data_IF_388175187735
#
_entry.id   IF_388175187735
#
_cell.length_a   1.000
_cell.length_b   1.000
_cell.length_c   1.000
_cell.angle_alpha   90.00
_cell.angle_beta   90.00
_cell.angle_gamma   90.00
#
_symmetry.space_group_name_H-M   'P 1'
#
loop_
_entity.id
_entity.type
_entity.pdbx_description
1 polymer ?
#
# COMPACT_ATOMS: atom_id res chain seq x y z
N UNK A 1 32.88 28.76 20.14
CA UNK A 1 32.63 27.74 18.99
C UNK A 1 33.55 27.61 17.95
N UNK A 2 35.15 27.78 18.37
CA UNK A 2 36.10 27.23 18.03
C UNK A 2 36.60 25.61 18.04
N UNK A 3 36.70 25.16 19.40
CA UNK A 3 36.81 24.07 20.01
C UNK A 3 36.73 22.38 19.19
N UNK A 4 35.29 22.68 18.79
CA UNK A 4 34.14 22.02 18.16
C UNK A 4 35.29 20.98 16.79
N UNK A 5 35.80 22.23 16.06
CA UNK A 5 36.07 21.61 14.91
C UNK A 5 37.16 21.00 14.64
N UNK A 6 38.65 21.29 15.49
CA UNK A 6 39.86 20.67 15.44
C UNK A 6 39.34 18.87 16.42
N UNK A 7 38.31 18.89 16.98
CA UNK A 7 38.34 16.98 17.16
C UNK A 7 37.98 16.38 15.96
N UNK A 8 36.87 16.77 15.23
CA UNK A 8 36.56 16.06 14.08
C UNK A 8 37.72 15.82 12.75
N UNK A 9 37.94 16.96 12.88
CA UNK A 9 39.39 16.76 11.41
C UNK A 9 40.58 15.77 12.04
N UNK A 10 40.72 15.78 13.26
CA UNK A 10 41.52 14.64 13.81
C UNK A 10 40.91 13.35 14.17
N UNK A 11 39.73 13.02 14.06
CA UNK A 11 38.87 11.49 13.87
C UNK A 11 39.02 11.30 12.73
N UNK A 12 38.29 12.41 11.54
CA UNK A 12 38.89 11.78 10.24
C UNK A 12 40.33 11.22 9.28
N UNK A 13 41.38 12.02 10.29
CA UNK A 13 42.09 11.74 9.62
C UNK A 13 43.09 10.20 10.15
N UNK A 14 42.50 9.76 11.67
CA UNK A 14 43.20 8.88 12.19
C UNK A 14 42.09 7.60 11.37
N UNK A 15 40.80 7.85 11.08
CA UNK A 15 40.17 7.02 10.41
C UNK A 15 40.57 6.43 8.87
N UNK A 16 40.96 7.54 8.28
CA UNK A 16 41.99 7.20 6.77
C UNK A 16 43.33 6.68 7.09
N UNK A 17 43.69 6.79 8.29
CA UNK A 17 45.08 6.46 8.24
C UNK A 17 44.76 4.24 8.72
N UNK A 18 44.06 4.17 9.62
CA UNK A 18 43.40 2.73 9.98
C UNK A 18 42.78 1.88 8.97
N UNK A 19 42.57 2.83 7.64
CA UNK A 19 41.28 2.20 6.61
C UNK A 19 42.91 1.84 5.45
N UNK A 20 43.54 2.67 5.39
CA UNK A 20 44.79 2.16 4.56
C UNK A 20 45.34 1.19 5.21
N UNK A 21 45.58 1.18 6.36
CA UNK A 21 46.27 -0.13 6.48
C UNK A 21 45.77 -1.69 6.90
N UNK A 22 44.25 -1.40 6.89
CA UNK A 22 43.94 -2.76 6.24
C UNK A 22 43.88 -2.73 5.12
N UNK A 23 43.60 -1.61 3.85
CA UNK A 23 43.60 -2.30 2.56
C UNK A 23 45.22 -2.70 1.93
N UNK A 24 46.13 -2.23 2.66
CA UNK A 24 47.83 -2.91 2.49
C UNK A 24 47.72 -3.84 3.08
N UNK A 25 47.15 -4.61 4.27
CA UNK A 25 47.15 -5.89 4.91
C UNK A 25 46.49 -7.12 3.74
N UNK A 26 45.33 -6.49 3.24
CA UNK A 26 44.60 -6.89 2.54
C UNK A 26 45.20 -7.42 1.21
N UNK A 27 45.60 -6.75 0.65
CA UNK A 27 46.79 -6.48 -0.89
C UNK A 27 48.12 -7.57 -0.20
N UNK A 28 48.38 -7.29 1.07
CA UNK A 28 49.59 -8.17 1.43
C UNK A 28 49.18 -9.66 0.97
N UNK A 29 48.13 -9.92 1.69
CA UNK A 29 47.73 -11.28 2.08
C UNK A 29 47.18 -11.69 0.65
N UNK A 30 46.72 -11.52 -0.35
CA UNK A 30 46.49 -11.59 -1.41
C UNK A 30 48.04 -11.74 -2.68
N UNK A 31 49.30 -11.11 -2.57
CA UNK A 31 50.22 -11.01 -3.28
C UNK A 31 51.18 -11.96 -2.61
N UNK A 32 51.06 -12.62 -1.22
CA UNK A 32 52.19 -13.07 -0.21
C UNK A 32 53.04 -12.34 -0.55
N UNK A 33 53.06 -11.37 -0.20
CA UNK A 33 54.51 -10.14 0.48
C UNK A 33 53.62 -9.20 1.51
N UNK A 34 54.80 -9.46 2.46
CA UNK A 34 55.01 -9.07 3.79
C UNK A 34 55.32 -7.15 3.55
N UNK A 35 54.11 -6.56 3.34
CA UNK A 35 54.72 -4.87 3.55
C UNK A 35 55.22 -4.48 4.67
N UNK A 36 55.34 -4.91 5.58
CA UNK A 36 56.24 -4.46 7.15
C UNK A 36 57.42 -4.10 6.90
N UNK A 37 58.35 -4.82 5.71
CA UNK A 37 59.75 -4.27 5.34
C UNK A 37 60.21 -3.34 4.13
N UNK A 38 58.92 -2.37 4.06
CA UNK A 38 59.05 -1.31 3.07
C UNK A 38 59.94 -0.37 3.88
N UNK A 39 60.90 -0.31 4.02
CA UNK A 39 62.00 0.74 3.73
C UNK A 39 61.46 1.86 2.91
N UNK A 40 61.44 3.44 3.76
CA UNK A 40 61.82 4.47 2.91
C UNK A 40 62.77 4.63 1.97
N UNK A 41 62.53 4.79 0.86
CA UNK A 41 63.35 5.16 0.07
C UNK A 41 64.46 6.69 0.48
N UNK A 42 66.13 5.92 1.11
CA UNK A 42 66.80 7.25 1.38
C UNK A 42 67.47 7.28 -0.15
N UNK A 43 67.55 8.36 -0.47
CA UNK A 43 68.68 9.06 -1.04
C UNK A 43 70.05 8.54 -0.71
N UNK A 44 70.28 7.47 -1.73
CA UNK A 44 71.71 7.03 -1.85
C UNK A 44 72.47 8.15 -2.61
N UNK A 45 73.43 9.33 -1.42
CA UNK A 45 74.11 9.93 -2.48
C UNK A 45 75.53 9.28 -2.53
N UNK A 46 75.80 8.81 -3.68
CA UNK A 46 76.74 7.62 -4.77
C UNK A 46 77.49 8.82 -4.49
N UNK A 47 78.57 9.49 -4.17
CA UNK A 47 79.93 10.52 -4.47
C UNK A 47 80.52 9.51 -6.00
N UNK A 48 79.83 9.73 -7.01
CA UNK A 48 80.90 9.17 -8.35
C UNK A 48 81.85 9.86 -9.01
N UNK A 49 82.94 10.26 -7.79
CA UNK A 49 84.50 10.76 -8.42
C UNK A 49 84.38 10.41 -9.87
N UNK A 50 83.88 11.30 -10.75
CA UNK A 50 84.57 10.88 -12.13
C UNK A 50 85.83 10.98 -12.13
N UNK A 51 86.85 10.36 -12.41
CA UNK A 51 88.17 10.78 -12.48
C UNK A 51 88.56 11.52 -14.21
N UNK A 52 88.48 12.74 -13.78
CA UNK A 52 89.44 13.28 -15.19
C UNK A 52 90.62 12.72 -15.30
N UNK A 53 90.66 12.00 -16.55
CA UNK A 53 92.11 11.53 -16.80
C UNK A 53 92.33 12.47 -17.79
N UNK A 54 93.20 13.88 -17.30
CA UNK A 54 93.97 14.77 -17.98
C UNK A 54 94.97 13.67 -19.09
N UNK A 55 94.70 13.71 -20.35
CA UNK A 55 96.05 13.52 -21.96
C UNK A 55 96.97 14.40 -21.61
N UNK A 56 98.11 14.26 -21.21
CA UNK A 56 99.32 14.89 -21.68
C UNK A 56 99.36 16.12 -22.91
N UNK A 57 99.86 17.15 -22.07
CA UNK A 57 99.86 18.33 -23.29
C UNK A 57 101.86 17.89 -23.27
N UNK A 58 101.74 17.39 -24.86
CA UNK A 58 103.04 17.67 -25.27
C UNK A 58 103.13 18.93 -26.33
N UNK A 59 104.04 19.89 -25.31
CA UNK A 59 104.38 21.16 -25.86
C UNK A 59 105.46 20.86 -26.50
N UNK A 60 105.59 21.24 -28.14
CA UNK A 60 106.52 21.24 -28.55
C UNK A 60 107.02 22.64 -28.35
N UNK A 61 108.48 22.42 -27.99
CA UNK A 61 109.12 23.90 -28.00
C UNK A 61 110.28 23.85 -29.05
N UNK A 62 110.21 24.94 -29.82
CA UNK A 62 111.15 25.54 -30.39
C UNK A 62 112.28 25.72 -29.84
N UNK A 63 113.56 25.55 -30.52
CA UNK A 63 114.74 25.25 -30.03
C UNK A 63 115.37 26.49 -31.61
N UNK A 64 115.54 27.52 -31.85
CA UNK A 64 116.31 28.12 -32.88
C UNK A 64 117.48 28.18 -32.28
N UNK A 65 118.65 27.34 -32.97
CA UNK A 65 120.25 27.48 -32.74
C UNK A 65 121.00 27.92 -33.95
N UNK A 66 121.34 29.19 -33.14
CA UNK A 66 122.19 30.11 -34.16
C UNK A 66 123.48 29.57 -34.62
N UNK A 67 124.16 29.61 -36.17
CA UNK A 67 125.75 29.29 -36.64
C UNK A 67 126.42 30.02 -35.55
N UNK A 68 127.92 28.93 -35.81
CA UNK A 68 129.05 29.64 -35.80
C UNK A 68 129.53 29.25 -37.20
N UNK A 69 130.40 30.51 -37.50
CA UNK A 69 131.48 30.69 -38.81
C UNK A 69 132.72 30.41 -38.32
N UNK A 70 133.61 30.03 -38.79
CA UNK A 70 135.30 29.51 -38.90
C UNK A 70 136.09 29.09 -39.75
N UNK A 71 136.31 30.01 -40.76
CA UNK A 71 136.93 29.85 -41.85
C UNK A 71 138.81 29.31 -41.39
N UNK A 72 139.51 29.29 -42.34
CA UNK A 72 140.15 28.27 -43.65
C UNK A 72 141.48 27.84 -42.99
N UNK A 73 141.85 26.20 -44.39
CA UNK A 73 143.27 26.12 -44.35
C UNK A 73 143.44 26.34 -45.49
N UNK A 74 144.79 26.70 -45.95
CA UNK A 74 145.45 27.20 -46.75
C UNK A 74 147.11 26.37 -46.76
N UNK A 75 147.18 25.43 -47.65
CA UNK A 75 148.44 25.29 -47.92
C UNK A 75 149.08 25.44 -49.73
N UNK A 76 150.09 26.39 -49.98
CA UNK A 76 151.01 26.82 -50.94
C UNK A 76 151.92 25.66 -51.00
N UNK A 77 152.23 25.12 -52.15
CA UNK A 77 153.43 26.05 -53.07
C UNK A 77 153.43 24.90 -54.46
N UNK A 78 154.07 25.59 -55.61
CA UNK A 78 155.23 24.85 -56.96
C UNK A 78 154.51 23.85 -57.26
N UNK A 79 154.69 23.40 -59.09
CA UNK A 79 155.67 24.14 -59.71
C UNK A 79 155.23 24.46 -61.27
N UNK A 80 155.36 24.89 -61.95
CA UNK A 80 155.20 25.18 -63.58
C UNK A 80 155.31 24.11 -64.21
N UNK A 81 154.72 24.41 -65.46
CA UNK A 81 154.61 23.03 -66.36
C UNK A 81 153.29 22.76 -67.54
N UNK A 82 153.44 23.84 -68.42
CA UNK A 82 153.11 23.93 -69.86
C UNK A 82 152.16 23.27 -69.94
N UNK A 83 151.06 24.09 -70.29
CA UNK A 83 149.96 23.48 -71.37
C UNK A 83 149.75 22.27 -71.33
N UNK A 84 147.95 22.22 -71.27
CA UNK A 84 146.97 21.68 -71.42
C UNK A 84 145.92 20.79 -70.26
N UNK A 85 145.99 21.39 -69.07
CA UNK A 85 145.16 21.16 -67.60
C UNK A 85 144.29 22.18 -67.27
N UNK A 86 144.01 23.38 -67.92
CA UNK A 86 142.80 24.38 -67.32
C UNK A 86 141.52 23.87 -67.56
N UNK A 87 140.95 22.87 -68.45
CA UNK A 87 139.81 22.56 -68.73
C UNK A 87 139.33 21.67 -68.04
N UNK A 88 140.12 20.33 -67.44
CA UNK A 88 139.73 19.78 -66.44
C UNK A 88 139.48 20.05 -64.88
N UNK A 89 140.06 21.42 -64.31
CA UNK A 89 139.47 22.07 -63.14
C UNK A 89 138.32 22.75 -62.87
N UNK A 90 137.68 23.54 -64.33
CA UNK A 90 136.59 23.81 -64.65
C UNK A 90 135.77 22.40 -64.80
N UNK A 91 136.24 21.99 -65.59
CA UNK A 91 134.83 19.84 -64.89
C UNK A 91 134.90 19.45 -64.26
N UNK A 92 135.84 19.64 -63.31
CA UNK A 92 135.29 19.06 -61.64
C UNK A 92 134.39 20.13 -60.82
N UNK A 93 134.66 21.28 -60.90
CA UNK A 93 134.04 22.14 -60.10
C UNK A 93 132.22 22.31 -60.84
N UNK A 94 132.18 22.05 -62.42
CA UNK A 94 130.60 21.79 -62.90
C UNK A 94 130.68 20.42 -62.58
N UNK A 95 131.44 19.24 -62.29
CA UNK A 95 130.80 18.15 -61.83
C UNK A 95 129.94 18.32 -61.01
N UNK A 96 130.55 18.98 -59.53
CA UNK A 96 130.81 19.36 -58.35
C UNK A 96 128.95 20.17 -58.24
N UNK A 97 128.95 21.14 -59.26
CA UNK A 97 127.97 22.02 -59.47
C UNK A 97 126.46 21.18 -59.75
N UNK A 98 126.60 19.80 -60.99
CA UNK A 98 126.00 19.16 -61.26
C UNK A 98 125.23 18.39 -60.01
N UNK A 99 126.16 17.89 -59.28
CA UNK A 99 125.64 16.76 -57.82
C UNK A 99 124.91 17.57 -56.76
N UNK A 100 125.15 19.01 -56.65
CA UNK A 100 124.75 19.70 -55.71
C UNK A 100 123.54 19.97 -56.35
N UNK A 101 123.38 20.10 -57.84
CA UNK A 101 121.92 20.60 -58.59
C UNK A 101 121.17 19.42 -58.66
N UNK A 102 121.86 18.24 -58.72
CA UNK A 102 121.06 16.58 -58.52
C UNK A 102 120.26 16.43 -57.04
N UNK A 103 121.09 16.54 -56.24
CA UNK A 103 120.96 16.71 -54.64
C UNK A 103 119.70 17.57 -54.78
N UNK A 104 119.85 18.96 -54.76
CA UNK A 104 118.68 19.51 -54.39
C UNK A 104 117.29 19.70 -55.39
N UNK A 105 117.59 18.90 -57.05
CA UNK A 105 116.49 18.38 -57.23
C UNK A 105 116.13 16.88 -56.11
N UNK A 106 116.64 16.09 -56.32
CA UNK A 106 116.13 15.33 -55.46
C UNK A 106 115.18 15.41 -54.14
N UNK A 107 115.87 16.69 -53.15
CA UNK A 107 115.23 17.43 -52.61
C UNK A 107 113.89 17.90 -52.53
N UNK A 108 113.80 18.88 -53.75
CA UNK A 108 112.70 19.34 -53.81
C UNK A 108 111.29 18.34 -54.67
N UNK A 109 111.98 17.00 -54.89
CA UNK A 109 111.07 15.86 -55.29
C UNK A 109 110.60 15.56 -54.03
N UNK A 110 111.44 15.04 -53.24
CA UNK A 110 110.89 14.40 -51.96
C UNK A 110 110.38 15.71 -50.93
N UNK A 111 110.36 17.01 -51.07
CA UNK A 111 109.67 17.89 -50.69
C UNK A 111 108.46 18.10 -50.86
N UNK A 112 108.10 17.64 -52.73
CA UNK A 112 106.84 17.95 -53.13
C UNK A 112 106.50 16.67 -53.48
N UNK A 113 106.47 15.43 -53.13
CA UNK A 113 106.23 14.04 -52.96
C UNK A 113 105.49 14.38 -51.32
N UNK A 114 106.21 14.35 -50.31
CA UNK A 114 105.53 15.33 -49.15
C UNK A 114 104.71 16.05 -48.59
N UNK A 115 104.18 17.05 -49.66
CA UNK A 115 103.71 18.02 -49.66
C UNK A 115 102.02 17.56 -50.25
N UNK A 116 102.50 16.72 -51.61
CA UNK A 116 101.31 16.09 -51.60
C UNK A 116 100.57 15.10 -50.83
N UNK A 117 101.81 14.58 -50.28
CA UNK A 117 100.71 13.19 -49.19
C UNK A 117 100.26 14.15 -48.66
N UNK A 118 100.67 14.88 -47.47
CA UNK A 118 100.11 15.99 -47.06
C UNK A 118 99.36 16.65 -46.68
N UNK A 119 98.75 16.70 -48.69
CA UNK A 119 97.57 17.40 -49.05
C UNK A 119 96.49 16.41 -49.33
N UNK A 120 96.61 15.04 -49.89
CA UNK A 120 95.87 14.00 -49.76
C UNK A 120 95.49 13.28 -47.95
N UNK A 121 96.23 13.58 -46.78
CA UNK A 121 95.65 13.26 -45.75
C UNK A 121 94.97 14.35 -44.96
N UNK A 122 95.39 15.69 -45.52
CA UNK A 122 94.70 17.01 -45.27
C UNK A 122 92.90 16.59 -45.82
N UNK A 123 92.87 16.29 -46.94
CA UNK A 123 91.33 16.37 -47.57
C UNK A 123 90.96 14.84 -46.96
N UNK A 124 92.01 13.64 -46.53
CA UNK A 124 90.93 12.58 -45.92
C UNK A 124 90.59 12.82 -44.66
N UNK A 125 91.45 13.68 -43.78
CA UNK A 125 90.59 14.52 -42.66
C UNK A 125 89.54 15.12 -42.35
N UNK A 126 89.16 15.88 -43.55
CA UNK A 126 88.18 16.72 -43.76
C UNK A 126 87.38 16.14 -44.08
N UNK A 127 87.42 14.91 -44.55
CA UNK A 127 85.75 14.10 -45.23
C UNK A 127 85.74 13.25 -44.11
N UNK A 128 86.57 12.54 -43.45
CA UNK A 128 86.78 11.90 -41.97
C UNK A 128 85.52 12.94 -40.98
N UNK A 129 85.90 14.10 -40.81
CA UNK A 129 84.97 15.15 -40.18
C UNK A 129 83.91 15.46 -40.71
N UNK A 130 83.76 15.68 -42.18
CA UNK A 130 82.36 15.83 -42.33
C UNK A 130 81.40 14.87 -42.53
N UNK A 131 81.96 13.04 -42.22
CA UNK A 131 81.41 11.94 -42.32
C UNK A 131 81.17 12.34 -40.50
N UNK A 132 81.89 12.62 -39.48
CA UNK A 132 81.49 12.76 -37.97
C UNK A 132 80.07 13.01 -38.10
N UNK A 133 80.32 14.76 -38.58
CA UNK A 133 79.65 15.88 -38.51
C UNK A 133 78.32 15.33 -38.72
N UNK A 134 77.75 14.78 -40.57
CA UNK A 134 76.92 14.29 -40.44
C UNK A 134 76.01 13.52 -39.68
N UNK A 135 77.20 12.72 -39.15
CA UNK A 135 76.68 11.22 -38.38
C UNK A 135 75.78 11.85 -37.00
N UNK A 136 76.89 13.00 -36.48
CA UNK A 136 75.77 13.57 -34.98
C UNK A 136 74.90 14.55 -35.44
N UNK A 137 74.70 14.97 -36.79
CA UNK A 137 73.60 15.58 -36.88
C UNK A 137 71.98 14.74 -37.40
N UNK A 138 72.76 13.61 -37.45
CA UNK A 138 71.68 12.78 -38.07
C UNK A 138 71.19 11.65 -37.22
N UNK A 139 72.13 11.11 -35.95
CA UNK A 139 72.06 10.90 -34.71
C UNK A 139 71.31 11.86 -33.33
N UNK A 140 71.34 12.68 -33.72
CA UNK A 140 70.73 14.39 -32.96
C UNK A 140 69.42 14.24 -33.43
N UNK A 141 69.11 14.30 -34.40
CA UNK A 141 67.82 14.56 -35.09
C UNK A 141 66.98 13.50 -35.30
N UNK A 142 67.70 12.07 -34.47
CA UNK A 142 67.00 10.68 -34.73
C UNK A 142 66.29 10.87 -32.96
N UNK A 143 67.12 11.09 -32.41
CA UNK A 143 66.99 11.38 -30.69
C UNK A 143 66.10 12.44 -30.19
N UNK A 144 65.95 13.78 -31.10
CA UNK A 144 64.87 14.86 -30.90
C UNK A 144 63.54 14.09 -31.66
N UNK A 145 63.49 13.32 -32.13
CA UNK A 145 62.62 12.72 -32.49
C UNK A 145 61.77 11.94 -31.90
N UNK A 146 62.97 10.74 -30.99
CA UNK A 146 62.16 9.94 -30.51
C UNK A 146 61.93 10.69 -29.03
N UNK A 147 62.36 11.70 -28.78
CA UNK A 147 62.11 12.57 -27.12
C UNK A 147 61.00 13.35 -27.63
N UNK A 148 60.40 14.07 -28.45
CA UNK A 148 59.46 14.46 -29.12
C UNK A 148 58.21 13.39 -29.54
N UNK A 149 58.48 12.31 -29.90
CA UNK A 149 57.42 11.29 -29.63
C UNK A 149 56.94 10.81 -28.23
N UNK A 150 57.92 10.76 -27.58
CA UNK A 150 57.82 10.58 -25.85
C UNK A 150 57.00 11.38 -25.15
N UNK A 151 57.47 13.03 -25.23
CA UNK A 151 56.91 13.71 -24.71
C UNK A 151 55.64 13.97 -25.05
N UNK A 152 55.14 13.83 -26.46
CA UNK A 152 53.71 13.56 -26.62
C UNK A 152 53.24 12.51 -26.31
N UNK A 153 53.60 11.84 -26.01
CA UNK A 153 52.60 10.09 -25.32
C UNK A 153 52.17 10.95 -24.06
N UNK A 154 53.41 11.50 -23.20
CA UNK A 154 53.15 11.86 -21.91
C UNK A 154 52.06 12.50 -21.26
N UNK A 155 52.21 13.55 -22.58
CA UNK A 155 51.02 15.04 -22.57
C UNK A 155 49.46 14.02 -22.66
N UNK A 156 49.89 13.33 -23.56
CA UNK A 156 48.44 12.90 -24.22
C UNK A 156 48.24 11.61 -22.49
N UNK A 157 49.01 11.03 -21.99
CA UNK A 157 48.45 10.16 -21.11
C UNK A 157 47.96 11.15 -19.99
N UNK A 158 48.64 12.35 -19.67
CA UNK A 158 48.58 13.48 -18.38
C UNK A 158 47.31 13.62 -19.00
N UNK A 159 47.00 14.64 -19.99
CA UNK A 159 45.58 14.84 -20.67
C UNK A 159 44.10 13.69 -19.83
N UNK A 160 45.10 12.31 -20.91
CA UNK A 160 44.00 11.20 -20.26
C UNK A 160 43.89 11.73 -18.86
N UNK A 161 44.43 11.00 -18.07
CA UNK A 161 44.53 11.05 -16.53
C UNK A 161 43.92 12.18 -15.59
N UNK A 162 43.78 13.57 -16.51
CA UNK A 162 43.51 14.86 -15.68
C UNK A 162 41.52 14.84 -16.20
N UNK A 163 41.22 13.92 -17.18
CA UNK A 163 39.78 13.73 -17.96
C UNK A 163 39.07 12.70 -16.77
N UNK A 164 40.04 11.83 -16.81
CA UNK A 164 39.68 10.91 -16.60
C UNK A 164 39.44 10.98 -14.73
N UNK A 165 40.31 11.90 -13.75
CA UNK A 165 40.25 12.35 -12.59
C UNK A 165 38.63 13.23 -12.63
N UNK A 166 38.64 14.11 -13.67
CA UNK A 166 37.67 15.14 -13.96
C UNK A 166 36.08 14.08 -13.50
N UNK A 167 35.96 13.30 -14.51
CA UNK A 167 35.12 12.48 -14.53
C UNK A 167 34.68 11.32 -13.33
N UNK A 168 35.53 11.18 -12.94
CA UNK A 168 35.68 10.58 -11.46
C UNK A 168 35.07 11.25 -9.93
N UNK A 169 35.41 12.65 -10.48
CA UNK A 169 35.14 13.49 -9.65
C UNK A 169 33.49 14.02 -9.50
N UNK A 170 33.43 13.94 -10.89
CA UNK A 170 32.22 14.24 -11.03
C UNK A 170 31.03 13.28 -11.17
N UNK A 171 31.19 12.28 -11.01
CA UNK A 171 30.36 10.93 -10.52
C UNK A 171 30.59 11.03 -9.31
N UNK A 172 31.30 11.28 -8.95
CA UNK A 172 31.36 11.02 -7.33
C UNK A 172 30.20 11.68 -6.17
N UNK A 173 30.58 13.22 -7.14
CA UNK A 173 29.40 14.38 -6.69
C UNK A 173 28.15 14.27 -6.81
N UNK A 174 27.73 13.39 -8.02
CA UNK A 174 26.40 13.07 -8.42
C UNK A 174 25.79 11.93 -7.82
N UNK A 175 26.37 11.19 -7.20
CA UNK A 175 26.31 10.03 -6.17
C UNK A 175 26.23 10.38 -5.49
N UNK A 176 26.81 11.39 -4.69
CA UNK A 176 26.88 11.66 -3.28
C UNK A 176 25.66 12.65 -2.97
N UNK A 177 25.30 13.66 -4.59
CA UNK A 177 23.50 14.54 -4.35
C UNK A 177 22.87 13.79 -4.14
N UNK A 178 22.87 12.31 -5.19
CA UNK A 178 21.35 11.43 -5.57
C UNK A 178 21.41 10.43 -3.43
N UNK A 179 22.11 10.31 -3.28
CA UNK A 179 22.21 9.27 -1.94
C UNK A 179 21.43 10.61 -0.73
N UNK A 180 21.71 11.95 -0.83
CA UNK A 180 21.34 12.84 0.16
C UNK A 180 19.66 13.14 -0.05
N UNK A 181 19.67 13.22 -1.64
CA UNK A 181 18.31 13.78 -1.71
C UNK A 181 17.48 11.98 -1.87
N UNK A 182 17.96 11.01 -1.69
CA UNK A 182 17.04 9.76 -1.58
C UNK A 182 16.97 9.62 -0.02
N UNK A 183 18.04 10.29 1.08
CA UNK A 183 17.98 9.93 2.31
C UNK A 183 17.06 11.01 2.59
N UNK A 184 16.94 12.23 2.34
CA UNK A 184 15.65 13.09 2.66
C UNK A 184 14.36 12.99 2.36
N UNK A 185 14.15 12.15 0.76
CA UNK A 185 13.09 11.47 0.50
C UNK A 185 12.62 10.43 1.89
N UNK A 186 13.55 9.69 2.32
CA UNK A 186 13.31 8.13 2.93
C UNK A 186 12.71 9.40 4.49
N UNK A 187 13.87 10.13 4.67
CA UNK A 187 13.22 10.91 5.97
C UNK A 187 11.74 11.27 6.58
N UNK A 188 11.44 12.07 5.68
CA UNK A 188 10.04 12.79 5.15
C UNK A 188 9.07 11.48 5.09
N UNK A 189 9.28 10.48 4.17
CA UNK A 189 8.69 9.22 4.71
C UNK A 189 8.34 8.82 5.61
N UNK A 190 9.19 8.78 6.69
CA UNK A 190 9.58 8.10 7.97
C UNK A 190 9.05 9.20 8.46
N UNK A 191 9.02 10.71 8.68
CA UNK A 191 8.55 11.70 9.83
C UNK A 191 6.90 11.46 9.39
N UNK A 192 6.32 11.08 8.19
CA UNK A 192 5.18 11.20 7.68
C UNK A 192 4.10 9.83 8.07
N UNK A 193 4.72 8.54 8.19
CA UNK A 193 4.53 7.53 9.45
C UNK A 193 4.74 7.27 10.62
N UNK A 194 5.45 8.32 11.38
CA UNK A 194 5.41 8.34 12.77
C UNK A 194 4.30 8.99 12.83
N UNK A 195 4.09 10.05 12.25
CA UNK A 195 2.79 10.88 12.64
C UNK A 195 1.69 10.49 12.23
N UNK A 196 1.61 9.68 11.49
CA UNK A 196 0.13 8.78 11.12
C UNK A 196 0.21 7.78 12.51
N UNK A 197 1.53 7.22 12.87
CA UNK A 197 1.07 6.15 13.61
C UNK A 197 0.64 7.05 15.21
N UNK A 198 1.00 8.12 15.38
CA UNK A 198 0.68 8.81 16.61
C UNK A 198 -0.33 9.29 16.43
N UNK A 199 -1.37 9.81 15.38
CA UNK A 199 -2.23 9.55 15.47
C UNK A 199 -3.71 8.58 15.57
N UNK A 200 -2.91 7.38 14.96
CA UNK A 200 -3.53 6.05 15.22
C UNK A 200 -3.84 5.91 16.38
N UNK A 201 -2.48 6.12 17.28
CA UNK A 201 -2.53 5.51 18.66
C UNK A 201 -3.19 6.66 19.64
N UNK A 202 -3.42 7.67 19.34
CA UNK A 202 -4.12 8.46 19.99
C UNK A 202 -5.45 8.55 19.79
N UNK A 203 -6.19 7.74 18.60
CA UNK A 203 -7.13 7.53 18.11
C UNK A 203 -7.98 6.58 18.87
N UNK A 204 -7.03 5.24 19.32
CA UNK A 204 -7.07 3.95 19.59
C UNK A 204 -7.31 3.91 21.19
N UNK A 205 -6.28 5.00 21.90
CA UNK A 205 -6.55 5.42 23.26
C UNK A 205 -7.88 6.15 23.43
N UNK A 206 -8.15 6.94 22.53
CA UNK A 206 -9.87 7.32 22.85
C UNK A 206 -11.08 6.59 22.58
N UNK A 207 -11.30 5.46 21.99
CA UNK A 207 -11.36 4.39 21.63
C UNK A 207 -11.88 3.42 22.86
N UNK A 208 -10.32 3.06 22.86
CA UNK A 208 -10.41 2.20 24.62
C UNK A 208 -10.86 2.73 25.82
N UNK A 209 -10.87 4.26 25.73
CA UNK A 209 -11.56 4.83 26.59
C UNK A 209 -13.10 4.70 26.92
N UNK A 210 -13.28 4.97 25.54
CA UNK A 210 -14.87 4.96 25.52
C UNK A 210 -15.40 3.41 25.60
N UNK A 211 -14.86 2.46 25.41
CA UNK A 211 -15.15 0.91 25.53
C UNK A 211 -15.14 0.86 27.02
N UNK A 212 -14.08 1.26 27.76
CA UNK A 212 -13.51 1.47 29.40
C UNK A 212 -14.76 1.97 29.95
N UNK A 213 -15.49 3.03 29.26
CA UNK A 213 -16.72 3.79 30.23
C UNK A 213 -17.72 3.05 29.82
N UNK A 214 -18.24 2.73 28.75
CA UNK A 214 -19.43 1.70 28.31
C UNK A 214 -19.23 0.57 29.17
N UNK A 215 -17.94 0.01 29.09
CA UNK A 215 -18.00 -1.13 29.65
C UNK A 215 -18.51 -0.99 32.07
N UNK A 216 -18.13 0.36 32.28
CA UNK A 216 -18.71 0.42 33.39
C UNK A 216 -20.10 0.91 33.51
N UNK A 217 -20.52 1.80 32.50
CA UNK A 217 -22.01 1.97 32.09
C UNK A 217 -22.90 0.41 32.18
N UNK A 218 -22.35 -0.46 31.44
CA UNK A 218 -23.15 -1.58 31.04
C UNK A 218 -23.18 -2.32 32.60
N UNK A 219 -21.86 -2.51 32.62
CA UNK A 219 -21.60 -3.57 34.28
C UNK A 219 -21.76 -2.67 36.12
N UNK A 220 -22.09 -1.34 35.87
CA UNK A 220 -22.38 -0.87 37.13
C UNK A 220 -23.71 -0.13 37.11
N UNK A 221 -24.05 0.83 36.38
CA UNK A 221 -24.63 1.95 36.00
C UNK A 221 -26.16 1.34 35.73
N UNK A 222 -26.32 0.53 34.55
CA UNK A 222 -26.99 0.21 34.31
C UNK A 222 -28.07 -0.99 34.92
N UNK A 223 -27.12 -2.18 35.59
CA UNK A 223 -28.07 -2.61 36.21
C UNK A 223 -28.77 -2.12 37.48
N UNK A 224 -28.34 -1.05 38.24
CA UNK A 224 -28.93 -0.24 39.37
C UNK A 224 -29.89 0.62 38.37
N UNK A 225 -29.93 0.93 37.50
CA UNK A 225 -30.82 1.68 36.76
C UNK A 225 -32.42 0.86 36.60
N UNK A 226 -31.82 -0.24 35.62
CA UNK A 226 -33.10 -1.43 35.76
C UNK A 226 -33.64 -1.52 37.12
N UNK A 227 -33.11 -1.67 38.26
CA UNK A 227 -33.74 -2.30 39.53
C UNK A 227 -34.23 -0.58 39.51
N UNK A 228 -34.34 0.28 39.46
CA UNK A 228 -34.52 1.57 39.86
C UNK A 228 -36.09 1.57 38.98
N UNK A 229 -36.00 1.32 37.81
CA UNK A 229 -36.71 1.33 36.78
C UNK A 229 -38.00 0.52 36.92
N UNK A 230 -37.78 -1.02 37.49
CA UNK A 230 -38.69 -2.54 38.18
C UNK A 230 -39.03 -1.64 39.64
N UNK A 231 -38.39 -0.91 40.60
CA UNK A 231 -39.01 -0.67 41.75
C UNK A 231 -40.23 0.16 41.14
N UNK A 232 -40.03 1.53 40.51
CA UNK A 232 -41.06 2.32 40.12
C UNK A 232 -42.15 1.69 39.25
N UNK A 233 -41.61 0.79 38.40
CA UNK A 233 -43.11 -0.01 37.93
C UNK A 233 -43.60 -0.50 38.85
N UNK A 234 -43.44 -1.49 39.48
CA UNK A 234 -44.20 -2.16 40.96
C UNK A 234 -44.75 -0.99 41.82
N UNK A 235 -44.38 0.24 41.97
CA UNK A 235 -44.71 1.29 42.72
C UNK A 235 -46.38 2.05 42.07
N UNK A 236 -45.58 2.27 41.14
CA UNK A 236 -46.89 2.57 39.44
C UNK A 236 -48.08 0.91 39.70
N UNK A 237 -48.16 -0.02 39.70
CA UNK A 237 -48.67 -1.05 39.74
C UNK A 237 -49.89 -1.44 40.87
N UNK A 238 -48.94 -1.15 42.19
CA UNK A 238 -49.34 -0.95 43.52
C UNK A 238 -50.39 0.16 43.70
N UNK A 239 -49.90 1.46 43.24
CA UNK A 239 -50.84 2.46 43.60
C UNK A 239 -52.05 2.37 42.76
N UNK A 240 -52.01 1.76 40.80
CA UNK A 240 -53.18 1.23 40.24
C UNK A 240 -54.11 0.41 40.77
N UNK A 241 -53.33 -0.11 41.31
CA UNK A 241 -54.36 -1.88 42.22
C UNK A 241 -55.45 -0.70 43.39
N UNK A 242 -54.78 0.28 44.41
CA UNK A 242 -55.36 0.95 45.11
C UNK A 242 -56.56 1.50 44.73
N UNK A 243 -56.23 2.38 43.26
CA UNK A 243 -56.86 3.34 43.26
C UNK A 243 -57.84 2.31 42.83
N UNK A 244 -57.91 1.26 42.10
CA UNK A 244 -58.62 0.44 41.59
C UNK A 244 -60.29 0.25 42.73
N UNK A 245 -59.24 -0.76 44.07
CA UNK A 245 -59.99 -0.70 44.95
C UNK A 245 -60.82 0.19 45.21
N UNK A 246 -60.25 1.54 45.72
CA UNK A 246 -60.75 2.58 46.42
C UNK A 246 -61.94 2.97 45.16
N UNK A 247 -62.03 2.89 44.03
CA UNK A 247 -62.60 3.00 43.00
C UNK A 247 -64.45 2.02 42.81
N UNK A 248 -63.80 0.78 43.30
CA UNK A 248 -65.06 -0.46 43.35
C UNK A 248 -65.78 -0.02 44.85
N UNK A 249 -64.88 0.14 45.73
CA UNK A 249 -65.79 0.84 47.36
C UNK A 249 -66.67 1.53 47.05
N UNK A 250 -65.96 2.90 46.14
CA UNK A 250 -66.75 4.31 45.91
C UNK A 250 -67.97 3.86 45.15
N UNK A 251 -68.37 3.10 44.06
CA UNK A 251 -68.96 2.57 43.66
C UNK A 251 -69.82 1.70 44.12
N UNK A 252 -69.12 0.68 44.94
CA UNK A 252 -70.82 -0.05 46.13
C UNK A 252 -71.61 1.22 47.11
N UNK A 253 -70.52 1.91 47.36
CA UNK A 253 -71.48 3.06 47.93
C UNK A 253 -72.15 3.56 47.51
N UNK A 254 -71.93 4.26 45.90
CA UNK A 254 -73.31 4.90 45.82
C UNK A 254 -74.18 4.11 45.43
N UNK A 255 -74.24 2.84 44.57
CA UNK A 255 -75.33 1.90 44.65
C UNK A 255 -75.72 1.02 45.67
N UNK A 256 -75.32 1.57 47.02
CA UNK A 256 -75.97 1.30 48.17
C UNK A 256 -77.08 2.42 48.49
N UNK A 257 -76.01 3.37 48.32
CA UNK A 257 -76.91 4.57 49.00
C UNK A 257 -78.22 5.35 48.07
N UNK A 258 -77.75 5.12 46.36
CA UNK A 258 -79.15 4.86 45.46
C UNK A 258 -79.94 4.11 45.58
N UNK A 259 -79.41 2.82 46.02
CA UNK A 259 -80.68 2.01 46.29
C UNK A 259 -81.43 1.97 47.86
N UNK A 260 -80.64 2.75 49.19
CA UNK A 260 -81.41 3.30 50.27
C UNK A 260 -82.34 4.55 49.43
N UNK A 261 -81.98 5.56 48.82
CA UNK A 261 -82.60 6.65 48.52
C UNK A 261 -83.45 6.27 47.28
N UNK A 262 -83.52 5.39 46.62
CA UNK A 262 -84.96 4.55 45.80
C UNK A 262 -85.74 3.85 46.37
N UNK A 263 -85.26 2.87 47.57
CA UNK A 263 -86.60 2.49 48.96
C UNK A 263 -87.19 3.29 49.89
N UNK A 264 -86.39 4.88 50.01
CA UNK A 264 -86.73 5.53 51.21
C UNK A 264 -88.38 6.19 49.87
N UNK A 265 -87.66 6.44 48.53
CA UNK A 265 -88.34 7.51 48.01
C UNK A 265 -89.68 6.38 47.47
N UNK A 266 -89.98 5.37 47.23
CA UNK A 266 -90.81 4.54 46.81
C UNK A 266 -91.76 3.90 48.57
N UNK A 267 -90.89 4.32 49.38
CA UNK A 267 -92.00 3.71 50.72
C UNK A 267 -92.65 5.57 50.86
N UNK A 268 -92.12 6.24 50.60
CA UNK A 268 -93.02 7.86 51.27
C UNK A 268 -93.83 7.79 50.08
N UNK A 269 -93.41 7.52 48.71
CA UNK A 269 -94.40 7.63 47.75
C UNK A 269 -95.66 6.76 47.77
N UNK A 270 -95.70 5.65 48.47
CA UNK A 270 -96.73 4.64 48.87
C UNK A 270 -96.83 4.72 50.08
N UNK A 271 -96.57 5.92 51.15
CA UNK A 271 -96.95 6.37 52.25
C UNK A 271 -98.32 7.27 51.74
N UNK A 272 -97.75 8.48 51.33
CA UNK A 272 -98.47 9.35 50.68
C UNK A 272 -99.93 8.89 50.16
N UNK A 273 -99.20 7.83 49.28
CA UNK A 273 -100.81 6.95 48.84
C UNK A 273 -101.60 6.34 49.40
N UNK A 274 -101.22 5.69 50.34
CA UNK A 274 -102.36 5.19 51.13
C UNK A 274 -102.95 5.98 52.40
N UNK A 275 -102.22 7.09 52.72
CA UNK A 275 -102.82 8.39 53.35
C UNK A 275 -104.12 9.04 52.70
N UNK A 276 -103.73 9.47 51.19
CA UNK A 276 -104.55 10.39 50.48
C UNK A 276 -105.86 9.00 50.18
N UNK A 277 -105.80 7.20 49.89
CA UNK A 277 -106.14 6.82 49.63
C UNK A 277 -107.25 6.44 51.03
N UNK A 278 -106.40 6.49 52.21
CA UNK A 278 -107.65 6.06 53.50
C UNK A 278 -108.29 7.46 53.63
N UNK A 279 -107.77 9.00 53.52
CA UNK A 279 -108.93 10.13 53.44
C UNK A 279 -110.34 9.74 52.46
N UNK A 280 -109.70 9.17 51.27
CA UNK A 280 -110.87 8.74 50.52
C UNK A 280 -111.60 8.17 50.65
N UNK A 281 -111.05 7.30 50.98
CA UNK A 281 -112.03 5.87 51.39
C UNK A 281 -112.58 6.17 52.78
N UNK A 282 -112.72 7.08 53.84
CA UNK A 282 -113.28 7.22 55.24
C UNK A 282 -114.79 7.99 54.56
N UNK A 283 -114.34 8.72 53.49
CA UNK A 283 -115.70 9.19 52.68
C UNK A 283 -116.62 8.66 51.71
N UNK A 284 -116.04 7.50 51.78
CA UNK A 284 -117.61 6.63 50.92
C UNK A 284 -118.09 5.80 52.33
N UNK A 285 -119.54 6.25 51.93
CA UNK A 285 -120.27 5.37 52.81
C UNK A 285 -120.44 3.91 52.88
N UNK A 286 -120.84 3.28 54.03
CA UNK A 286 -120.09 1.89 53.94
C UNK A 286 -121.45 0.84 53.52
N UNK A 287 -122.37 0.96 53.05
CA UNK A 287 -123.09 0.46 51.97
C UNK A 287 -122.35 0.48 50.31
N UNK A 288 -121.99 1.37 50.05
CA UNK A 288 -121.15 1.28 48.88
C UNK A 288 -119.94 0.48 48.57
N UNK A 289 -119.13 0.85 49.93
CA UNK A 289 -117.48 -0.20 50.23
C UNK A 289 -117.91 -1.48 49.99
N UNK A 290 -118.87 -2.27 50.63
CA UNK A 290 -119.48 -3.76 50.79
C UNK A 290 -119.82 -4.08 49.00
N UNK A 291 -120.37 -2.95 48.23
CA UNK A 291 -120.87 -3.23 47.06
C UNK A 291 -119.88 -3.20 46.05
N UNK A 292 -118.91 -2.20 46.43
CA UNK A 292 -117.97 -2.57 45.57
C UNK A 292 -117.04 -3.75 46.26
N UNK A 293 -116.91 -4.09 47.29
CA UNK A 293 -116.15 -5.13 47.53
C UNK A 293 -116.41 -6.14 46.68
N UNK A 294 -117.95 -6.58 46.97
CA UNK A 294 -118.00 -7.66 46.59
C UNK A 294 -118.58 -7.19 45.00
N UNK A 295 -118.27 -6.54 43.88
CA UNK A 295 -118.24 -6.28 42.27
C UNK A 295 -116.80 -6.56 42.15
N UNK A 296 -115.66 -6.45 43.32
CA UNK A 296 -114.61 -6.86 42.72
C UNK A 296 -114.20 -8.61 43.33
N UNK A 297 -114.86 -9.10 44.02
CA UNK A 297 -114.92 -10.44 43.91
C UNK A 297 -115.35 -11.03 43.14
N UNK A 298 -116.92 -10.78 42.76
CA UNK A 298 -117.23 -11.14 41.61
C UNK A 298 -116.79 -11.18 40.31
N UNK A 299 -115.65 -9.73 39.82
CA UNK A 299 -114.72 -9.70 38.75
C UNK A 299 -114.16 -10.47 38.83
N UNK A 300 -113.00 -11.10 39.94
CA UNK A 300 -112.51 -12.28 39.78
C UNK A 300 -112.77 -13.24 39.59
N UNK A 301 -113.99 -13.48 40.66
CA UNK A 301 -114.66 -15.15 40.06
C UNK A 301 -114.79 -15.20 38.50
N UNK A 302 -115.18 -13.95 37.76
CA UNK A 302 -115.74 -14.29 36.70
C UNK A 302 -114.46 -14.13 36.22
N UNK A 303 -112.95 -14.10 36.06
CA UNK A 303 -111.94 -14.12 35.83
C UNK A 303 -111.62 -15.67 35.87
N UNK A 304 -111.81 -16.08 37.08
CA UNK A 304 -111.53 -17.72 37.08
C UNK A 304 -112.43 -18.01 36.57
N UNK A 305 -113.59 -18.16 36.35
CA UNK A 305 -114.89 -18.63 35.02
C UNK A 305 -114.35 -18.86 33.96
N UNK A 306 -113.98 -17.20 33.20
CA UNK A 306 -113.55 -17.58 32.10
C UNK A 306 -112.37 -18.23 31.86
N UNK A 307 -111.45 -18.52 32.34
CA UNK A 307 -110.04 -19.32 32.82
C UNK A 307 -110.61 -20.72 32.46
N UNK A 308 -111.54 -21.12 32.87
CA UNK A 308 -112.16 -22.60 33.41
C UNK A 308 -112.85 -22.78 32.29
N UNK A 309 -113.79 -21.66 31.38
CA UNK A 309 -114.59 -22.29 30.55
C UNK A 309 -113.69 -22.35 29.03
N UNK A 310 -112.62 -21.38 29.38
CA UNK A 310 -111.43 -21.71 27.85
C UNK A 310 -111.04 -23.42 28.26
N UNK A 311 -110.03 -23.56 29.15
CA UNK A 311 -110.16 -24.76 29.12
C UNK A 311 -110.75 -26.05 29.04
N UNK A 312 -112.06 -25.91 29.17
CA UNK A 312 -113.06 -26.97 29.35
C UNK A 312 -113.67 -26.96 27.63
N UNK A 313 -113.64 -25.97 26.90
CA UNK A 313 -113.31 -25.66 25.38
C UNK A 313 -112.40 -26.06 24.87
N UNK A 314 -111.20 -26.19 25.41
CA UNK A 314 -109.78 -26.55 24.66
C UNK A 314 -109.79 -28.36 24.59
N UNK A 315 -110.48 -28.65 26.12
CA UNK A 315 -110.61 -30.22 26.19
C UNK A 315 -111.93 -30.96 25.73
N UNK A 316 -112.70 -30.34 25.46
CA UNK A 316 -114.22 -30.73 23.99
C UNK A 316 -113.64 -30.62 22.67
N UNK A 317 -112.73 -29.55 22.33
CA UNK A 317 -112.15 -29.65 21.10
C UNK A 317 -111.44 -30.98 21.01
N UNK A 318 -110.78 -31.35 22.09
CA UNK A 318 -109.46 -32.32 21.77
C UNK A 318 -110.46 -33.75 22.06
N UNK A 319 -111.62 -33.82 22.49
CA UNK A 319 -112.18 -34.97 22.46
C UNK A 319 -113.17 -35.18 21.67
N UNK A 320 -113.83 -33.93 21.19
CA UNK A 320 -114.27 -34.28 19.21
C UNK A 320 -113.06 -34.58 18.25
N UNK A 321 -111.78 -34.03 18.18
CA UNK A 321 -110.51 -34.33 17.82
C UNK A 321 -110.53 -36.16 17.89
N UNK A 322 -110.23 -36.45 19.17
CA UNK A 322 -110.44 -37.82 19.15
C UNK A 322 -111.75 -38.78 19.01
N UNK A 323 -112.82 -38.09 19.21
CA UNK A 323 -114.19 -38.98 18.45
C UNK A 323 -113.79 -39.19 16.66
N UNK A 324 -113.67 -38.01 16.49
CA UNK A 324 -113.26 -37.82 15.18
C UNK A 324 -112.27 -38.74 14.57
N UNK A 325 -111.10 -39.18 15.19
CA UNK A 325 -110.23 -40.20 14.36
C UNK A 325 -111.02 -41.48 15.07
N UNK A 326 -111.96 -41.53 15.71
CA UNK A 326 -111.71 -43.21 16.03
C UNK A 326 -113.18 -43.28 15.31
N UNK A 327 -113.33 -42.62 14.87
CA UNK A 327 -114.80 -42.46 13.69
C UNK A 327 -113.79 -43.12 12.50
N UNK A 328 -113.05 -42.39 12.07
CA UNK A 328 -112.02 -42.51 10.87
C UNK A 328 -111.34 -44.15 10.70
N UNK A 329 -110.76 -44.31 12.23
CA UNK A 329 -110.06 -45.63 12.37
C UNK A 329 -110.72 -46.80 11.48
N UNK A 330 -110.97 -47.25 10.66
CA UNK A 330 -110.85 -48.53 10.06
C UNK A 330 -111.27 -49.29 10.91
N UNK A 331 -111.12 -50.06 12.17
CA UNK A 331 -111.83 -50.81 12.82
C UNK A 331 -112.93 -50.37 14.19
N UNK A 332 -113.24 -49.09 13.58
CA UNK A 332 -114.93 -48.82 14.02
C UNK A 332 -116.06 -49.20 13.53
N UNK A 333 -115.95 -49.47 12.42
CA UNK A 333 -116.74 -49.64 11.31
C UNK A 333 -116.89 -50.99 11.28
N UNK A 334 -117.48 -51.55 12.31
CA UNK A 334 -118.14 -52.96 12.73
C UNK A 334 -118.71 -53.63 11.53
N UNK A 335 -119.83 -52.21 10.69
CA UNK A 335 -120.90 -53.08 9.57
C UNK A 335 -119.45 -53.79 8.47
N UNK A 336 -118.42 -53.24 7.99
CA UNK A 336 -117.96 -53.60 6.96
C UNK A 336 -116.52 -54.82 7.78
N UNK A 337 -116.55 -55.11 9.07
CA UNK A 337 -115.48 -56.02 9.58
C UNK A 337 -116.86 -57.48 9.97
N UNK A 338 -117.67 -57.25 9.98
CA UNK A 338 -118.66 -58.33 9.85
C UNK A 338 -119.42 -59.18 8.66
N UNK A 339 -119.12 -58.02 7.54
CA UNK A 339 -119.73 -58.89 6.48
C UNK A 339 -118.92 -58.35 5.37
N UNK A 340 -117.86 -58.69 5.07
CA UNK A 340 -117.04 -57.61 3.66
C UNK A 340 -117.44 -58.96 2.40
N UNK A 341 -118.19 -59.83 2.25
CA UNK A 341 -118.89 -60.84 1.34
C UNK A 341 -120.28 -59.84 0.46
N UNK A 342 -121.08 -58.94 1.62
CA UNK A 342 -122.38 -58.61 1.62
C UNK A 342 -121.99 -57.08 0.90
N UNK A 343 -121.26 -56.36 1.07
CA UNK A 343 -120.76 -54.96 0.59
C UNK A 343 -119.74 -54.62 -0.14
N UNK A 344 -119.31 -55.33 -1.40
CA UNK A 344 -118.57 -55.24 -2.24
C UNK A 344 -118.59 -53.96 -2.67
N UNK A 345 -117.56 -52.53 -2.74
CA UNK A 345 -117.49 -51.31 -3.54
C UNK A 345 -117.77 -51.41 -4.57
N UNK A 346 -118.96 -51.41 -4.84
CA UNK A 346 -119.25 -50.69 -5.99
C UNK A 346 -119.95 -49.70 -6.10
N UNK A 347 -119.57 -48.81 -7.00
CA UNK A 347 -119.93 -47.54 -7.62
C UNK A 347 -121.70 -47.27 -7.81
N UNK A 348 -121.90 -46.90 -6.92
CA UNK A 348 -123.64 -46.70 -7.26
C UNK A 348 -124.13 -45.89 -8.38
N UNK A 349 -124.87 -46.47 -9.29
CA UNK A 349 -125.26 -45.69 -10.34
C UNK A 349 -126.09 -44.42 -10.17
N UNK A 350 -126.30 -43.12 -10.75
CA UNK A 350 -126.61 -42.05 -10.25
C UNK A 350 -128.28 -42.19 -10.99
N UNK A 351 -129.05 -41.34 -10.70
CA UNK A 351 -130.36 -41.40 -11.31
C UNK A 351 -130.60 -40.98 -12.82
N UNK A 352 -130.07 -39.93 -12.81
CA UNK A 352 -130.02 -39.74 -14.26
C UNK A 352 -129.35 -40.11 -15.25
N UNK A 353 -129.08 -41.71 -15.34
CA UNK A 353 -128.10 -42.21 -16.27
C UNK A 353 -129.67 -43.18 -16.89
N UNK A 354 -129.90 -42.58 -18.08
CA UNK A 354 -130.51 -43.44 -18.89
C UNK A 354 -130.28 -44.39 -19.90
N UNK A 355 -131.21 -46.14 -19.31
CA UNK A 355 -130.57 -47.39 -19.33
C UNK A 355 -131.68 -47.75 -20.36
N UNK A 356 -131.05 -48.16 -21.40
CA UNK A 356 -131.62 -48.34 -22.56
C UNK A 356 -131.74 -49.80 -22.78
N UNK A 357 -132.36 -51.21 -22.02
CA UNK A 357 -132.25 -52.49 -22.33
C UNK A 357 -132.43 -52.84 -23.61
N UNK A 358 -131.67 -53.77 -24.17
CA UNK A 358 -131.80 -54.18 -25.38
C UNK A 358 -132.16 -55.67 -25.33
N UNK A 359 -133.75 -55.68 -25.45
CA UNK A 359 -134.55 -56.71 -25.55
C UNK A 359 -135.03 -57.55 -26.79
N UNK A 360 -134.05 -59.16 -27.16
CA UNK A 360 -134.48 -59.24 -28.44
C UNK A 360 -135.83 -60.29 -28.41
N UNK A 361 -136.99 -59.53 -29.54
CA UNK A 361 -138.04 -60.47 -30.00
C UNK A 361 -137.97 -61.27 -30.90
N UNK A 362 -137.45 -62.21 -30.87
CA UNK A 362 -137.78 -63.14 -32.11
C UNK A 362 -139.14 -63.47 -33.10
N UNK A 363 -138.98 -63.47 -33.98
CA UNK A 363 -140.10 -63.54 -35.04
C UNK A 363 -140.24 -65.24 -34.96
N UNK A 364 -141.40 -66.19 -35.10
CA UNK A 364 -141.74 -66.16 -36.64
C UNK A 364 -142.73 -67.21 -36.74
N UNK A 365 -144.03 -67.01 -37.40
CA UNK A 365 -144.93 -68.11 -37.89
C UNK A 365 -146.63 -67.42 -37.77
N UNK A 366 -146.97 -67.72 -38.67
CA UNK A 366 -148.59 -67.32 -38.46
C UNK A 366 -149.56 -67.92 -37.82
N UNK A 367 -151.01 -67.90 -37.58
CA UNK A 367 -151.45 -67.02 -38.70
C UNK A 367 -152.47 -65.69 -37.90
#
# INVERSE_FOLDING_TARGET
MAAKRGSKALGEANQSRSDNEELLKSLGTQLNVHFSKYDQWQRSSRNAKSQVSTGPEAKITFKVGAVPRVRPSRCVSTSAGKTQKSVAKLEDEKRKQKEIIDVLELKIKHCRQTADLYRKRSTELIEMNLDIIRGIESQEQAVYAEVKKLLRKYETFQGSGAALNSLFAQEISEVKQELEQTTEIIQRKIKTLEEAVDKLDRKLRVKQKEVQFLRNYKDKEYPVKELIISKLLMEIDSVKNLNQEDQEDLEHIIETELGKYGRERIRLANNIICKSAEETVALIPPGLEKMALQNVMMKKEIEVHKIEQENLIQENKKLQQEVAELIKHPKSNLRLQLFPEIFPAKEKCDPDTEVVLDIPTQEWISL
#
